data_IF_631529019969
#
_entry.id   IF_631529019969
#
_cell.length_a   1.000
_cell.length_b   1.000
_cell.length_c   1.000
_cell.angle_alpha   90.00
_cell.angle_beta   90.00
_cell.angle_gamma   90.00
#
_symmetry.space_group_name_H-M   'P 1'
#
loop_
_entity.id
_entity.type
_entity.pdbx_description
1 polymer ?
#
# COMPACT_ATOMS: atom_id res chain seq x y z
N UNK A 1 21.37 -2.49 0.38
CA UNK A 1 20.29 -3.27 0.37
C UNK A 1 20.01 -2.67 -0.98
N UNK A 2 19.29 -3.97 -1.50
CA UNK A 2 18.48 -4.12 -2.92
C UNK A 2 17.08 -3.83 -3.09
N UNK A 3 16.38 -3.57 -4.20
CA UNK A 3 15.26 -2.85 -4.55
C UNK A 3 14.23 -3.95 -3.74
N UNK A 4 14.63 -5.39 -4.23
CA UNK A 4 13.49 -6.31 -3.77
C UNK A 4 13.69 -6.62 -2.28
N UNK A 5 14.86 -6.15 -1.36
CA UNK A 5 14.81 -6.78 -0.31
C UNK A 5 14.28 -5.03 0.76
N UNK A 6 14.46 -4.03 0.22
CA UNK A 6 13.57 -2.77 1.01
C UNK A 6 12.20 -3.00 0.71
N UNK A 7 11.92 -3.42 -0.52
CA UNK A 7 10.59 -4.19 -0.74
C UNK A 7 9.93 -4.66 0.07
N UNK A 8 10.86 -5.63 0.18
CA UNK A 8 9.94 -6.85 1.41
C UNK A 8 9.95 -6.24 2.56
N UNK A 9 11.22 -6.10 3.35
CA UNK A 9 11.42 -5.97 4.78
C UNK A 9 10.95 -4.41 5.17
N UNK A 10 11.02 -3.35 4.36
CA UNK A 10 10.46 -2.27 4.97
C UNK A 10 9.24 -1.71 4.21
N UNK A 11 9.03 -1.38 2.98
CA UNK A 11 8.00 -0.82 2.17
C UNK A 11 7.07 -1.40 2.48
N UNK A 12 6.94 -2.72 1.86
CA UNK A 12 5.39 -3.03 1.78
C UNK A 12 5.09 -3.68 3.40
N UNK A 13 5.72 -4.08 4.33
CA UNK A 13 5.28 -4.34 5.86
C UNK A 13 4.90 -2.72 6.16
N UNK A 14 5.43 -1.67 6.12
CA UNK A 14 5.30 -0.32 6.36
C UNK A 14 3.99 0.32 5.87
N UNK A 15 3.84 0.08 4.54
CA UNK A 15 2.50 -0.03 3.49
C UNK A 15 1.20 -0.45 4.29
N UNK A 16 1.44 -1.86 4.64
CA UNK A 16 0.01 -2.21 5.39
C UNK A 16 0.17 -2.18 6.36
N UNK A 17 0.36 -1.74 7.63
CA UNK A 17 0.66 -0.93 8.89
C UNK A 17 -0.17 0.37 8.51
N UNK A 18 0.45 1.02 7.64
CA UNK A 18 -0.47 2.15 7.34
C UNK A 18 -1.69 2.08 7.16
N UNK A 19 -2.19 1.11 6.45
CA UNK A 19 -3.43 0.90 5.80
C UNK A 19 -4.41 0.43 7.15
N UNK A 20 -3.61 -0.65 8.01
CA UNK A 20 -4.57 -0.97 9.16
C UNK A 20 -4.35 0.71 10.39
N UNK A 21 -3.59 1.40 10.13
CA UNK A 21 -3.55 2.31 11.23
C UNK A 21 -4.88 3.50 10.41
N UNK A 22 -4.91 3.25 9.45
CA UNK A 22 -6.06 4.68 8.86
C UNK A 22 -7.39 3.52 8.73
N UNK A 23 -7.36 2.52 9.56
CA UNK A 23 -8.77 2.06 9.56
C UNK A 23 -9.56 3.05 10.77
N UNK A 24 -8.71 3.12 11.95
CA UNK A 24 -8.83 3.64 13.14
C UNK A 24 -9.01 4.95 13.39
N UNK A 25 -8.04 5.44 12.03
CA UNK A 25 -7.94 7.17 11.86
C UNK A 25 -9.70 7.36 11.00
N UNK A 26 -10.28 6.41 10.23
CA UNK A 26 -11.36 6.87 9.68
C UNK A 26 -12.33 7.02 10.65
N UNK A 27 -12.80 5.69 11.76
CA UNK A 27 -13.37 5.70 12.60
C UNK A 27 -13.42 7.14 13.86
N UNK A 28 -12.19 7.45 13.84
CA UNK A 28 -12.30 8.49 14.89
C UNK A 28 -12.41 9.81 13.75
N UNK A 29 -11.85 9.95 12.92
CA UNK A 29 -12.79 10.91 11.74
C UNK A 29 -14.47 10.64 11.40
N UNK A 30 -14.94 9.52 11.48
CA UNK A 30 -16.46 9.67 11.64
C UNK A 30 -17.00 10.04 12.56
N UNK A 31 -16.62 9.55 14.23
CA UNK A 31 -16.82 9.93 15.26
C UNK A 31 -16.84 11.71 15.33
N UNK A 32 -15.70 12.44 14.97
CA UNK A 32 -15.62 14.01 15.05
C UNK A 32 -16.84 14.18 14.62
N UNK A 33 -16.90 13.75 12.91
CA UNK A 33 -17.84 14.35 12.08
C UNK A 33 -19.13 14.42 12.94
N UNK A 34 -19.99 13.06 13.35
CA UNK A 34 -20.76 12.94 14.05
C UNK A 34 -21.00 13.78 15.03
N UNK A 35 -20.04 13.74 16.11
CA UNK A 35 -19.75 14.70 16.97
C UNK A 35 -20.36 16.79 16.81
N UNK A 36 -19.06 16.99 16.15
CA UNK A 36 -18.86 17.98 15.51
C UNK A 36 -20.55 18.39 15.31
N UNK A 37 -20.77 17.76 14.03
CA UNK A 37 -22.72 17.71 13.64
C UNK A 37 -23.67 18.19 14.99
N UNK A 38 -23.89 17.21 15.72
CA UNK A 38 -24.44 17.31 17.32
C UNK A 38 -24.28 18.98 17.37
N UNK A 39 -23.15 18.84 17.85
CA UNK A 39 -22.56 20.27 18.88
C UNK A 39 -22.60 21.42 18.23
N UNK A 40 -22.62 21.74 16.59
CA UNK A 40 -22.29 22.58 16.29
C UNK A 40 -23.77 23.49 15.82
N UNK A 41 -23.47 24.78 16.40
CA UNK A 41 -24.57 25.85 16.03
C UNK A 41 -25.00 26.29 14.61
N UNK A 42 -24.07 25.83 13.77
CA UNK A 42 -24.10 26.07 12.54
C UNK A 42 -23.91 24.98 11.53
N UNK A 43 -25.18 23.98 11.84
CA UNK A 43 -25.45 22.48 10.97
C UNK A 43 -24.67 22.67 9.60
N UNK A 44 -24.90 23.49 8.56
CA UNK A 44 -24.87 23.60 6.99
C UNK A 44 -23.04 23.47 7.41
N UNK A 45 -22.17 24.78 8.16
CA UNK A 45 -20.60 24.23 8.18
C UNK A 45 -20.25 23.19 8.60
N UNK A 46 -21.27 22.78 9.28
CA UNK A 46 -20.41 21.21 10.28
C UNK A 46 -20.31 20.09 9.14
N UNK A 47 -21.96 20.03 8.42
CA UNK A 47 -21.81 19.58 7.25
C UNK A 47 -20.83 19.54 6.12
N UNK A 48 -20.75 20.71 5.52
CA UNK A 48 -19.63 21.10 4.39
C UNK A 48 -18.62 20.66 5.31
N UNK A 49 -17.64 20.64 6.63
CA UNK A 49 -16.69 19.87 6.83
C UNK A 49 -17.13 18.49 7.06
N UNK A 50 -17.84 17.69 7.26
CA UNK A 50 -17.77 16.40 6.81
C UNK A 50 -17.34 16.07 5.35
N UNK A 51 -18.14 16.38 4.77
CA UNK A 51 -18.04 16.18 3.14
C UNK A 51 -16.85 16.61 2.70
N UNK A 52 -16.01 17.62 2.84
CA UNK A 52 -14.64 17.65 2.93
C UNK A 52 -13.65 16.62 3.65
N UNK A 53 -13.59 16.24 4.68
CA UNK A 53 -12.88 15.34 5.58
C UNK A 53 -13.26 13.74 5.20
N UNK A 54 -14.79 13.59 4.71
CA UNK A 54 -14.78 12.19 3.74
C UNK A 54 -14.47 11.97 2.59
N UNK A 55 -14.23 13.52 1.72
CA UNK A 55 -13.23 13.99 0.21
C UNK A 55 -11.64 13.12 0.63
N UNK A 56 -11.21 13.67 1.50
CA UNK A 56 -9.71 13.67 1.94
C UNK A 56 -9.56 12.13 2.37
N UNK A 57 -10.58 11.92 2.88
CA UNK A 57 -10.43 10.07 3.53
C UNK A 57 -10.68 9.10 2.67
N UNK A 58 -11.79 9.60 1.23
CA UNK A 58 -11.32 8.88 0.57
C UNK A 58 -9.97 8.69 -0.58
N UNK A 59 -9.77 9.86 -0.57
CA UNK A 59 -8.61 10.09 -1.40
C UNK A 59 -6.86 9.49 -0.60
N UNK A 60 -7.02 9.70 0.53
CA UNK A 60 -5.93 8.95 1.32
C UNK A 60 -6.01 7.50 1.19
N UNK A 61 -7.28 6.72 1.92
CA UNK A 61 -7.43 5.53 1.02
C UNK A 61 -7.26 5.26 -0.11
N UNK A 62 -7.48 5.31 -0.89
CA UNK A 62 -7.26 5.56 -2.41
C UNK A 62 -5.87 5.43 -2.82
N UNK A 63 -4.92 6.16 -2.42
CA UNK A 63 -3.55 6.12 -2.51
C UNK A 63 -2.70 5.31 -1.51
N UNK A 64 -2.85 5.00 -0.34
CA UNK A 64 -2.41 4.25 0.08
C UNK A 64 -2.49 2.72 -0.52
N UNK A 65 -3.61 2.11 -0.83
CA UNK A 65 -3.67 1.28 -1.62
C UNK A 65 -3.59 1.17 -2.87
N UNK A 66 -3.05 2.40 -3.61
CA UNK A 66 -2.60 2.12 -5.06
C UNK A 66 -1.31 1.75 -4.50
N UNK A 67 -0.38 2.78 -3.80
CA UNK A 67 0.96 2.61 -3.37
C UNK A 67 0.94 1.38 -3.05
N UNK A 68 0.56 0.90 -2.06
CA UNK A 68 1.01 -0.83 -1.86
C UNK A 68 0.62 -1.61 -2.96
N UNK A 69 0.22 -1.45 -4.02
CA UNK A 69 -0.46 -2.56 -5.00
C UNK A 69 0.94 -2.11 -5.85
N UNK A 70 1.39 -0.95 -6.07
CA UNK A 70 2.59 -0.80 -6.82
C UNK A 70 3.77 -1.34 -6.70
N UNK A 71 3.55 -1.45 -4.99
CA UNK A 71 4.76 -1.83 -4.05
C UNK A 71 5.01 -3.71 -4.78
N UNK A 72 3.88 -4.43 -4.66
CA UNK A 72 3.87 -5.61 -4.80
C UNK A 72 4.11 -5.94 -5.99
N UNK A 73 3.48 -5.72 -7.35
CA UNK A 73 3.98 -6.22 -8.26
C UNK A 73 4.87 -5.56 -8.87
N UNK A 74 5.53 -4.75 -8.09
CA UNK A 74 7.14 -4.22 -7.99
C UNK A 74 7.88 -4.93 -7.43
N UNK A 75 7.85 -5.75 -6.68
CA UNK A 75 8.42 -7.07 -5.80
C UNK A 75 8.23 -8.21 -6.94
N UNK A 76 7.05 -8.42 -7.22
CA UNK A 76 6.57 -10.01 -8.17
C UNK A 76 7.58 -9.54 -9.60
N UNK A 77 7.58 -8.62 -10.03
CA UNK A 77 8.31 -8.47 -11.31
C UNK A 77 9.70 -8.53 -11.35
N UNK A 78 10.21 -8.28 -9.79
CA UNK A 78 12.09 -8.58 -9.42
C UNK A 78 12.05 -10.04 -9.43
N UNK A 79 10.86 -10.73 -8.19
CA UNK A 79 11.26 -12.12 -8.11
C UNK A 79 11.56 -12.93 -9.48
N UNK A 80 10.33 -12.57 -10.54
CA UNK A 80 10.06 -13.32 -11.71
C UNK A 80 11.71 -13.22 -12.35
N UNK A 81 11.90 -11.85 -12.35
CA UNK A 81 13.21 -12.29 -12.82
C UNK A 81 14.57 -12.39 -12.63
N UNK A 82 14.53 -12.45 -11.62
CA UNK A 82 15.24 -13.37 -10.38
C UNK A 82 15.24 -14.91 -10.77
N UNK A 83 14.24 -15.19 -10.75
CA UNK A 83 14.13 -16.72 -11.55
C UNK A 83 14.07 -17.05 -12.55
N UNK A 84 13.72 -16.19 -14.00
CA UNK A 84 14.71 -16.46 -15.46
C UNK A 84 15.95 -16.83 -15.48
N UNK A 85 16.64 -15.57 -14.26
CA UNK A 85 18.26 -16.02 -14.37
C UNK A 85 18.81 -16.99 -13.76
N UNK A 86 17.93 -17.26 -12.69
CA UNK A 86 18.54 -18.55 -12.27
C UNK A 86 18.53 -19.98 -12.75
N UNK A 87 17.02 -20.30 -13.80
CA UNK A 87 16.63 -20.94 -15.13
C UNK A 87 17.65 -21.07 -15.87
N UNK A 88 18.58 -19.68 -16.52
CA UNK A 88 19.39 -19.87 -17.04
C UNK A 88 20.76 -20.32 -17.02
N UNK A 89 21.06 -19.62 -15.57
CA UNK A 89 22.17 -20.14 -14.76
C UNK A 89 22.31 -21.59 -14.76
N UNK A 90 21.41 -21.98 -14.43
CA UNK A 90 21.17 -23.64 -14.51
C UNK A 90 21.48 -23.93 -15.40
N UNK A 91 20.84 -23.68 -16.47
CA UNK A 91 20.86 -23.77 -18.23
C UNK A 91 22.24 -24.01 -18.84
N UNK A 92 22.77 -23.07 -18.56
CA UNK A 92 24.11 -22.97 -19.09
C UNK A 92 25.27 -23.75 -18.29
N UNK A 93 24.82 -24.34 -16.75
CA UNK A 93 25.57 -25.63 -16.08
C UNK A 93 25.72 -26.54 -16.61
N UNK A 94 24.09 -27.00 -17.16
CA UNK A 94 24.00 -28.03 -17.51
C UNK A 94 24.94 -28.31 -18.57
N UNK A 95 24.85 -27.26 -19.78
CA UNK A 95 25.35 -27.31 -21.26
C UNK A 95 26.56 -27.21 -21.21
N UNK A 96 27.28 -26.69 -19.81
CA UNK A 96 28.90 -26.68 -19.68
C UNK A 96 29.29 -28.32 -19.03
N UNK A 97 28.58 -28.96 -18.35
CA UNK A 97 28.70 -30.46 -17.59
C UNK A 97 28.89 -31.27 -18.41
N UNK A 98 28.30 -31.21 -19.97
CA UNK A 98 27.84 -32.39 -21.13
C UNK A 98 27.01 -33.37 -20.42
N UNK A 99 26.39 -33.23 -19.98
CA UNK A 99 24.94 -34.01 -19.45
C UNK A 99 23.97 -33.88 -20.57
N UNK A 100 23.78 -35.48 -21.36
CA UNK A 100 22.40 -35.34 -22.39
C UNK A 100 21.27 -35.00 -21.77
#
# INVERSE_FOLDING_TARGET
MSELERLRLSDIPAGRQRLREQHGNLLRVADYCHSNYLQAGDKRKALEQTMALSTQSLASVAYQVRSLAGAFLRLLELQAAQLRRLEADIAGVAQSKGVP
#
